data_IF_475536146299
#
_entry.id   IF_475536146299
#
_cell.length_a   1.000
_cell.length_b   1.000
_cell.length_c   1.000
_cell.angle_alpha   90.00
_cell.angle_beta   90.00
_cell.angle_gamma   90.00
#
_symmetry.space_group_name_H-M   'P 1'
#
loop_
_entity.id
_entity.type
_entity.pdbx_description
1 polymer ?
#
# COMPACT_ATOMS: atom_id res chain seq x y z
N UNK A 1 52.34 29.80 -23.04
CA UNK A 1 53.62 29.22 -24.32
C UNK A 1 54.87 28.32 -24.05
N UNK A 2 54.48 27.06 -24.83
CA UNK A 2 55.69 26.35 -24.62
C UNK A 2 55.19 25.15 -23.72
N UNK A 3 55.35 23.77 -23.64
CA UNK A 3 55.80 22.62 -24.99
C UNK A 3 55.45 21.92 -25.15
N UNK A 4 55.23 20.72 -26.06
CA UNK A 4 54.70 19.75 -25.70
C UNK A 4 55.91 18.53 -25.37
N UNK A 5 55.41 17.51 -24.90
CA UNK A 5 55.88 15.94 -24.18
C UNK A 5 57.06 15.56 -25.10
N UNK A 6 57.90 15.53 -25.03
CA UNK A 6 58.59 13.77 -25.64
C UNK A 6 58.35 12.96 -25.04
N UNK A 7 59.02 11.64 -25.47
CA UNK A 7 60.03 10.88 -25.88
C UNK A 7 59.48 9.57 -27.12
N UNK A 8 60.23 8.88 -27.70
CA UNK A 8 60.56 8.41 -28.58
C UNK A 8 60.19 6.71 -27.92
N UNK A 9 59.21 6.13 -28.52
CA UNK A 9 59.93 4.43 -29.08
C UNK A 9 60.40 3.34 -28.17
N UNK A 10 60.03 2.43 -28.11
CA UNK A 10 60.79 0.82 -28.13
C UNK A 10 59.71 -0.25 -28.50
N UNK A 11 60.36 -0.70 -29.97
CA UNK A 11 59.40 -1.90 -30.50
C UNK A 11 59.91 -3.37 -30.35
N UNK A 12 59.36 -4.16 -30.26
CA UNK A 12 59.69 -5.48 -30.28
C UNK A 12 60.17 -6.46 -29.05
N UNK A 13 59.82 -7.58 -28.83
CA UNK A 13 59.16 -8.59 -29.44
C UNK A 13 58.02 -9.78 -28.91
N UNK A 14 57.60 -10.37 -29.75
CA UNK A 14 56.53 -11.71 -29.53
C UNK A 14 57.40 -12.54 -29.04
N UNK A 15 56.57 -13.96 -27.71
CA UNK A 15 57.10 -15.17 -28.02
C UNK A 15 55.63 -15.86 -28.10
N UNK A 16 56.06 -17.02 -29.03
CA UNK A 16 55.56 -18.43 -28.96
C UNK A 16 54.00 -18.73 -28.81
N UNK A 17 53.46 -19.13 -30.08
CA UNK A 17 52.67 -20.22 -29.90
C UNK A 17 52.44 -21.65 -29.28
N UNK A 18 52.17 -22.21 -28.69
CA UNK A 18 52.26 -23.66 -28.26
C UNK A 18 50.92 -23.79 -27.71
N UNK A 19 50.28 -24.57 -28.59
CA UNK A 19 49.07 -25.60 -28.32
C UNK A 19 48.94 -26.08 -27.03
N UNK A 20 47.41 -25.99 -27.20
CA UNK A 20 46.41 -26.92 -27.09
C UNK A 20 44.93 -27.16 -25.79
N UNK A 21 44.42 -27.66 -26.33
CA UNK A 21 42.61 -28.12 -25.89
C UNK A 21 41.59 -27.27 -25.59
N UNK A 22 40.84 -27.43 -26.40
CA UNK A 22 39.45 -27.18 -25.76
C UNK A 22 38.69 -26.77 -24.21
N UNK A 23 37.78 -26.50 -24.43
CA UNK A 23 36.64 -26.24 -23.56
C UNK A 23 36.95 -25.12 -23.01
N UNK A 24 36.17 -23.81 -23.23
CA UNK A 24 35.30 -22.92 -22.07
C UNK A 24 34.71 -21.48 -22.93
N UNK A 25 33.47 -21.89 -23.38
CA UNK A 25 32.86 -20.69 -24.07
C UNK A 25 32.71 -19.57 -23.28
N UNK A 26 33.07 -18.22 -23.19
CA UNK A 26 33.09 -17.08 -22.33
C UNK A 26 31.35 -16.99 -21.68
N UNK A 27 31.33 -16.53 -20.76
CA UNK A 27 30.00 -15.98 -20.10
C UNK A 27 29.61 -14.71 -20.92
N UNK A 28 28.47 -15.09 -22.25
CA UNK A 28 27.32 -14.08 -22.11
C UNK A 28 26.68 -13.54 -21.12
N UNK A 29 26.92 -12.86 -20.36
CA UNK A 29 26.38 -12.21 -19.41
C UNK A 29 24.78 -11.75 -20.02
N UNK A 30 24.24 -12.43 -20.15
CA UNK A 30 22.72 -11.92 -20.54
C UNK A 30 21.79 -11.42 -18.89
N UNK A 31 22.73 -10.08 -19.00
CA UNK A 31 21.43 -8.93 -18.50
C UNK A 31 20.04 -9.72 -18.80
N UNK A 32 19.45 -10.31 -18.21
CA UNK A 32 17.44 -10.54 -18.64
C UNK A 32 17.39 -8.96 -17.88
N UNK A 33 16.64 -8.21 -18.96
CA UNK A 33 16.03 -6.89 -18.19
C UNK A 33 14.19 -7.76 -18.20
N UNK A 34 14.51 -7.79 -17.35
CA UNK A 34 13.04 -8.15 -16.68
C UNK A 34 12.38 -6.69 -16.68
N UNK A 35 11.80 -6.96 -17.99
CA UNK A 35 10.92 -5.65 -18.45
C UNK A 35 9.94 -5.43 -17.85
N UNK A 36 10.08 -4.35 -16.63
CA UNK A 36 9.31 -4.10 -15.72
C UNK A 36 8.10 -3.62 -16.32
N UNK A 37 6.91 -4.00 -16.98
CA UNK A 37 5.91 -3.61 -17.43
C UNK A 37 5.07 -2.45 -16.66
N UNK A 38 5.59 -1.06 -17.18
CA UNK A 38 5.04 -0.26 -16.56
C UNK A 38 3.59 0.38 -16.75
N UNK A 39 2.93 -0.64 -15.45
CA UNK A 39 1.53 -0.68 -15.32
C UNK A 39 1.54 0.72 -16.08
N UNK A 40 0.11 1.33 -17.19
CA UNK A 40 -0.39 2.63 -17.44
C UNK A 40 -0.79 3.16 -15.68
N UNK A 41 -0.12 4.15 -15.39
CA UNK A 41 -0.62 5.06 -14.41
C UNK A 41 -1.33 6.12 -15.86
N UNK A 42 -2.76 5.59 -15.10
CA UNK A 42 -4.10 6.30 -15.01
C UNK A 42 -3.36 7.42 -14.89
N UNK A 43 -3.17 8.57 -15.47
CA UNK A 43 -2.82 9.90 -14.35
C UNK A 43 -3.75 10.23 -13.17
N UNK A 44 -3.32 9.70 -12.05
CA UNK A 44 -4.10 10.11 -10.97
C UNK A 44 -3.97 11.54 -10.73
N UNK A 45 -4.73 12.45 -10.86
CA UNK A 45 -4.94 13.89 -10.74
C UNK A 45 -4.53 13.94 -9.59
N UNK A 46 -3.52 14.74 -9.46
CA UNK A 46 -2.97 15.04 -8.05
C UNK A 46 -3.70 15.77 -6.93
N UNK A 47 -4.12 15.42 -5.67
CA UNK A 47 -4.91 15.69 -4.92
C UNK A 47 -5.36 17.39 -4.18
N UNK A 48 -4.31 17.99 -4.67
CA UNK A 48 -4.41 19.90 -4.91
C UNK A 48 -4.75 20.19 -5.94
N UNK A 49 -5.49 19.71 -7.30
CA UNK A 49 -6.54 20.07 -8.55
C UNK A 49 -7.45 19.58 -8.88
N UNK A 50 -8.25 19.30 -7.50
CA UNK A 50 -9.26 18.34 -7.80
C UNK A 50 -10.50 19.42 -6.88
N UNK A 51 -11.73 19.90 -7.18
CA UNK A 51 -12.91 20.07 -6.79
C UNK A 51 -13.16 19.19 -5.01
N UNK A 52 -13.73 19.60 -4.26
CA UNK A 52 -14.36 18.95 -3.27
C UNK A 52 -14.97 17.97 -3.28
N UNK A 53 -16.41 17.56 -4.46
CA UNK A 53 -17.01 17.17 -4.53
C UNK A 53 -16.22 15.88 -5.59
N UNK A 54 -15.60 16.32 -6.54
CA UNK A 54 -14.53 15.22 -7.32
C UNK A 54 -13.84 14.44 -6.09
N UNK A 55 -12.92 14.88 -5.45
CA UNK A 55 -12.15 14.32 -4.09
C UNK A 55 -12.68 12.62 -3.58
N UNK A 56 -14.62 13.36 -3.55
CA UNK A 56 -15.76 12.87 -2.87
C UNK A 56 -15.56 11.17 -3.56
N UNK A 57 -15.47 11.51 -5.24
CA UNK A 57 -16.59 10.73 -5.90
C UNK A 57 -15.01 9.80 -6.30
N UNK A 58 -14.03 10.77 -6.12
CA UNK A 58 -12.84 9.70 -6.80
C UNK A 58 -11.88 8.44 -5.15
N UNK A 59 -12.28 8.98 -4.63
CA UNK A 59 -12.52 8.33 -3.30
C UNK A 59 -13.83 7.22 -3.51
N UNK A 60 -14.72 7.34 -3.97
CA UNK A 60 -15.45 6.48 -3.88
C UNK A 60 -14.89 5.38 -4.83
N UNK A 61 -14.64 5.88 -5.85
CA UNK A 61 -13.96 4.93 -7.21
C UNK A 61 -12.89 4.20 -6.39
N UNK A 62 -12.03 4.30 -5.94
CA UNK A 62 -10.80 3.83 -5.19
C UNK A 62 -11.08 3.41 -4.52
N UNK A 63 -12.32 3.06 -3.18
CA UNK A 63 -12.96 2.40 -2.79
C UNK A 63 -13.33 1.04 -3.87
N UNK A 64 -14.24 1.47 -4.38
CA UNK A 64 -14.63 -0.01 -4.94
C UNK A 64 -13.37 -0.87 -5.96
N UNK A 65 -12.11 -0.16 -6.37
CA UNK A 65 -11.12 -1.13 -7.28
C UNK A 65 -10.65 -1.72 -5.72
N UNK A 66 -10.91 -1.42 -4.53
CA UNK A 66 -10.20 -1.97 -3.47
C UNK A 66 -11.24 -3.06 -3.11
N UNK A 67 -12.43 -2.69 -3.08
CA UNK A 67 -13.57 -3.70 -2.88
C UNK A 67 -13.46 -5.15 -3.99
N UNK A 68 -12.84 -4.58 -5.19
CA UNK A 68 -13.06 -5.54 -6.36
C UNK A 68 -11.49 -6.17 -6.04
N UNK A 69 -10.39 -6.27 -5.85
CA UNK A 69 -9.04 -6.31 -5.23
C UNK A 69 -9.37 -6.92 -4.36
N UNK A 70 -10.14 -7.05 -2.88
CA UNK A 70 -10.06 -7.64 -2.03
C UNK A 70 -10.82 -9.06 -2.21
N UNK A 71 -11.94 -8.88 -3.02
CA UNK A 71 -12.83 -9.97 -3.50
C UNK A 71 -12.09 -10.74 -4.37
N UNK A 72 -11.26 -10.44 -4.97
CA UNK A 72 -9.69 -11.11 -5.30
C UNK A 72 -8.96 -11.74 -4.95
N UNK A 73 -8.77 -11.74 -3.44
CA UNK A 73 -7.92 -12.27 -2.75
C UNK A 73 -6.50 -11.59 -3.09
N UNK A 74 -6.15 -10.22 -3.54
CA UNK A 74 -5.33 -9.33 -3.78
C UNK A 74 -5.26 -7.93 -2.41
N UNK A 75 -5.14 -8.52 -1.33
CA UNK A 75 -5.44 -8.02 -0.07
C UNK A 75 -4.11 -6.67 -0.06
N UNK A 76 -2.72 -6.91 -0.42
CA UNK A 76 -1.93 -5.71 -0.18
C UNK A 76 -2.21 -4.54 -1.40
N UNK A 77 -3.14 -5.35 -2.36
CA UNK A 77 -3.04 -4.05 -3.61
C UNK A 77 -4.38 -3.31 -3.47
N UNK A 78 -5.62 -3.82 -2.67
CA UNK A 78 -6.59 -3.26 -1.93
C UNK A 78 -6.29 -2.52 -0.90
N UNK A 79 -5.59 -3.08 0.13
CA UNK A 79 -5.07 -1.92 1.38
C UNK A 79 -4.43 -0.55 0.75
N UNK A 80 -3.48 -0.43 -0.52
CA UNK A 80 -2.92 1.11 -0.94
C UNK A 80 -4.14 1.91 -1.82
N UNK A 81 -5.23 0.94 -2.49
CA UNK A 81 -6.16 1.44 -2.82
C UNK A 81 -7.48 2.06 -1.74
N UNK A 82 -7.73 1.74 -0.42
CA UNK A 82 -8.23 2.21 0.48
C UNK A 82 -7.57 3.28 0.68
N UNK A 83 -6.45 3.33 1.26
CA UNK A 83 -5.11 4.28 1.67
C UNK A 83 -5.24 5.22 0.65
N UNK A 84 -5.12 5.27 -0.39
CA UNK A 84 -5.19 6.30 -1.39
C UNK A 84 -6.81 7.05 -1.43
N UNK A 85 -7.81 6.46 -1.43
CA UNK A 85 -9.28 7.00 -0.65
C UNK A 85 -9.00 8.18 0.17
N UNK A 86 -8.36 7.14 1.22
CA UNK A 86 -8.49 8.20 2.78
C UNK A 86 -7.70 9.25 2.53
N UNK A 87 -6.67 9.41 1.64
CA UNK A 87 -5.46 10.65 1.48
C UNK A 87 -6.68 11.82 0.44
N UNK A 88 -7.16 11.63 -0.35
CA UNK A 88 -7.45 12.69 -1.04
C UNK A 88 -8.97 13.20 -0.11
N UNK A 89 -9.74 12.61 0.91
CA UNK A 89 -10.47 12.95 1.64
C UNK A 89 -10.18 13.55 2.75
N UNK A 90 -8.62 13.71 3.10
CA UNK A 90 -7.75 14.02 4.50
C UNK A 90 -8.34 15.30 4.57
N UNK A 91 -7.73 16.35 3.66
CA UNK A 91 -8.18 17.75 3.91
C UNK A 91 -9.21 18.22 4.19
N UNK A 92 -9.73 18.56 5.05
CA UNK A 92 -11.03 18.83 4.92
C UNK A 92 -11.23 20.48 5.34
N UNK A 93 -10.63 21.21 4.90
CA UNK A 93 -10.97 22.70 5.23
C UNK A 93 -12.05 23.59 3.79
N UNK A 94 -12.14 22.70 3.06
CA UNK A 94 -13.16 23.58 2.52
C UNK A 94 -14.77 22.48 1.93
N UNK A 95 -14.86 21.67 2.68
CA UNK A 95 -16.13 20.65 2.68
C UNK A 95 -17.39 21.80 3.45
N UNK A 96 -18.56 21.39 2.42
CA UNK A 96 -19.72 21.93 3.23
C UNK A 96 -20.30 20.41 4.39
N UNK A 97 -21.00 20.89 5.31
CA UNK A 97 -21.98 20.25 6.19
C UNK A 97 -22.15 18.77 5.53
N UNK A 98 -22.67 18.90 4.51
CA UNK A 98 -22.85 17.27 4.05
C UNK A 98 -22.10 16.78 3.11
N UNK A 99 -21.09 17.29 2.69
CA UNK A 99 -19.45 16.59 1.60
C UNK A 99 -18.83 15.73 3.11
N UNK A 100 -18.92 16.95 4.35
CA UNK A 100 -18.52 16.19 5.64
C UNK A 100 -18.71 15.03 5.81
N UNK A 101 -20.43 14.90 6.00
CA UNK A 101 -21.06 13.34 6.24
C UNK A 101 -20.30 12.58 5.19
N UNK A 102 -20.83 12.89 4.00
CA UNK A 102 -20.05 11.97 2.88
C UNK A 102 -18.71 11.66 2.98
N UNK A 103 -18.17 12.43 3.28
CA UNK A 103 -16.55 12.28 3.22
C UNK A 103 -16.00 11.50 4.68
N UNK A 104 -16.68 11.49 5.67
CA UNK A 104 -16.51 10.53 7.03
C UNK A 104 -17.35 9.16 6.81
N UNK A 105 -18.53 9.19 6.05
CA UNK A 105 -18.67 7.94 5.62
C UNK A 105 -17.66 7.20 4.73
N UNK A 106 -17.12 7.44 4.01
CA UNK A 106 -16.33 7.20 3.25
C UNK A 106 -14.66 6.96 3.91
N UNK A 107 -14.51 7.85 4.28
CA UNK A 107 -13.31 7.47 5.52
C UNK A 107 -13.44 6.26 6.53
N UNK A 108 -14.25 5.72 6.94
CA UNK A 108 -15.02 5.10 7.60
C UNK A 108 -15.37 3.72 6.90
N UNK A 109 -15.43 3.71 5.67
CA UNK A 109 -15.55 2.77 5.34
C UNK A 109 -14.71 2.13 4.75
N UNK A 110 -13.53 3.10 4.36
CA UNK A 110 -12.25 2.35 3.64
C UNK A 110 -11.33 2.03 4.65
N UNK A 111 -11.46 2.63 5.70
CA UNK A 111 -10.71 2.62 6.91
C UNK A 111 -10.94 1.20 7.92
N UNK A 112 -12.55 0.56 7.43
CA UNK A 112 -13.04 -0.89 7.56
C UNK A 112 -12.09 -2.06 6.90
N UNK A 113 -12.49 -1.36 5.57
CA UNK A 113 -12.11 -2.76 4.50
C UNK A 113 -10.48 -2.73 4.36
N UNK A 114 -9.94 -2.01 5.08
CA UNK A 114 -8.08 -1.46 5.19
C UNK A 114 -7.96 -2.50 6.20
N UNK A 115 -8.32 -2.41 6.99
CA UNK A 115 -8.47 -3.35 8.29
C UNK A 115 -8.45 -4.60 8.56
N UNK A 116 -9.97 -4.79 7.60
CA UNK A 116 -10.06 -5.93 6.97
C UNK A 116 -8.94 -7.08 6.05
N UNK A 117 -8.11 -6.08 5.24
CA UNK A 117 -6.84 -6.54 4.53
C UNK A 117 -5.50 -6.97 5.51
N UNK A 118 -5.28 -6.24 6.48
CA UNK A 118 -4.03 -5.90 7.20
C UNK A 118 -4.52 -7.27 8.00
N UNK A 119 -5.59 -7.35 8.66
CA UNK A 119 -6.22 -8.60 9.12
C UNK A 119 -5.57 -10.10 8.63
N UNK A 120 -6.47 -9.89 7.25
CA UNK A 120 -5.66 -11.27 6.31
C UNK A 120 -4.12 -11.24 5.63
N UNK A 121 -3.08 -9.91 5.82
CA UNK A 121 -2.18 -10.29 5.66
C UNK A 121 -1.25 -10.14 7.49
N UNK A 122 -1.86 -10.46 8.04
CA UNK A 122 -1.20 -10.63 9.30
C UNK A 122 -0.61 -9.72 10.26
N UNK A 123 -0.74 -8.06 9.79
CA UNK A 123 -0.64 -6.85 9.96
C UNK A 123 -1.53 -6.37 11.40
N UNK A 124 -1.45 -6.99 11.98
CA UNK A 124 -2.39 -6.91 13.69
C UNK A 124 -2.06 -5.41 13.97
N UNK A 125 -0.86 -5.06 13.84
CA UNK A 125 -0.84 -3.44 14.73
C UNK A 125 -1.80 -2.73 13.88
N UNK A 126 -1.27 -2.74 12.75
CA UNK A 126 -1.61 -1.43 11.74
C UNK A 126 -3.46 -2.11 11.84
N UNK A 127 -3.95 -3.47 11.23
CA UNK A 127 -5.31 -2.94 11.22
C UNK A 127 -5.69 -2.64 12.85
N UNK A 128 -5.56 -3.09 14.64
CA UNK A 128 -5.63 -2.05 15.33
C UNK A 128 -5.88 -0.54 15.34
N UNK A 129 -4.76 0.48 14.80
CA UNK A 129 -4.65 1.62 14.26
C UNK A 129 -5.55 2.00 13.50
N UNK A 130 -6.50 1.42 12.88
CA UNK A 130 -7.38 1.11 11.32
C UNK A 130 -8.91 1.30 12.37
N UNK A 131 -8.90 0.61 13.00
CA UNK A 131 -9.92 0.26 13.72
C UNK A 131 -10.19 1.05 14.74
N UNK A 132 -9.42 1.47 15.33
CA UNK A 132 -9.03 2.11 16.34
C UNK A 132 -9.86 4.02 16.36
N UNK A 133 -8.74 4.37 14.70
CA UNK A 133 -9.37 6.03 13.81
C UNK A 133 -10.80 5.66 13.64
N UNK A 134 -11.57 4.07 13.08
CA UNK A 134 -13.64 4.41 12.86
C UNK A 134 -13.86 4.26 14.17
N UNK A 135 -13.69 3.97 15.49
CA UNK A 135 -14.20 3.84 16.22
C UNK A 135 -14.07 5.53 17.21
N UNK A 136 -12.97 6.45 16.79
CA UNK A 136 -13.14 7.75 17.08
C UNK A 136 -14.09 8.46 16.26
N UNK A 137 -14.73 8.31 15.12
CA UNK A 137 -15.45 9.14 14.31
C UNK A 137 -16.23 8.45 14.58
N UNK A 138 -16.53 6.76 14.92
CA UNK A 138 -17.96 6.16 15.17
C UNK A 138 -17.86 4.75 16.73
N UNK A 139 -17.99 5.60 17.28
CA UNK A 139 -17.63 4.76 18.72
C UNK A 139 -18.73 3.59 19.02
N UNK A 140 -19.63 3.70 17.70
CA UNK A 140 -20.76 2.24 18.50
C UNK A 140 -20.58 1.40 16.99
N UNK A 141 -19.35 1.66 16.01
CA UNK A 141 -19.31 1.10 14.86
C UNK A 141 -18.86 -0.77 15.70
N UNK A 142 -20.16 -1.34 15.19
CA UNK A 142 -19.53 -3.13 15.92
C UNK A 142 -18.56 -4.03 15.00
N UNK A 143 -18.51 -3.53 13.89
CA UNK A 143 -17.49 -4.39 12.62
C UNK A 143 -16.44 -3.89 13.45
N UNK A 144 -15.84 -2.09 13.53
CA UNK A 144 -14.63 -1.67 14.01
C UNK A 144 -14.39 -2.65 15.47
N UNK A 145 -15.26 -2.86 16.29
CA UNK A 145 -15.13 -3.50 17.55
C UNK A 145 -14.51 -4.77 17.15
N UNK A 146 -15.29 -5.91 16.89
CA UNK A 146 -15.03 -6.85 15.78
C UNK A 146 -13.44 -6.77 15.46
N UNK A 147 -13.01 -5.90 14.55
CA UNK A 147 -12.04 -6.47 13.93
C UNK A 147 -10.79 -6.10 14.61
N UNK A 148 -10.72 -5.19 15.83
CA UNK A 148 -9.98 -4.72 16.81
C UNK A 148 -9.69 -5.57 17.57
N UNK A 149 -10.83 -6.47 17.70
CA UNK A 149 -10.79 -7.32 19.15
C UNK A 149 -9.70 -8.49 18.51
N UNK A 150 -10.20 -8.69 16.77
CA UNK A 150 -9.18 -9.74 16.10
C UNK A 150 -8.06 -10.02 16.08
N UNK A 151 -7.65 -8.16 15.83
CA UNK A 151 -6.49 -7.96 16.00
C UNK A 151 -5.97 -8.37 17.31
N UNK A 152 -6.20 -7.68 18.40
CA UNK A 152 -5.76 -7.76 19.91
C UNK A 152 -5.76 -9.69 20.46
N UNK A 153 -6.66 -10.24 19.93
CA UNK A 153 -6.29 -11.99 20.09
C UNK A 153 -5.13 -12.49 19.21
N UNK A 154 -4.80 -11.55 18.04
CA UNK A 154 -3.45 -12.25 17.32
C UNK A 154 -2.15 -11.25 18.28
N UNK A 155 -2.54 -10.26 19.20
CA UNK A 155 -1.36 -9.57 19.89
C UNK A 155 -1.35 -10.18 21.03
N UNK A 156 -2.17 -11.16 21.46
CA UNK A 156 -2.25 -11.54 22.84
C UNK A 156 -2.34 -10.61 24.03
N UNK A 157 -3.24 -9.58 23.53
CA UNK A 157 -3.81 -8.12 24.15
C UNK A 157 -5.24 -8.54 24.65
N UNK A 158 -5.63 -10.01 25.47
CA UNK A 158 -6.68 -10.77 25.65
C UNK A 158 -7.68 -9.81 26.17
N UNK A 159 -7.41 -8.99 27.35
CA UNK A 159 -7.91 -7.94 27.98
C UNK A 159 -8.71 -6.55 27.27
N UNK A 160 -8.36 -6.22 26.64
CA UNK A 160 -8.64 -5.47 25.50
C UNK A 160 -9.89 -6.20 24.49
N UNK A 161 -9.03 -7.45 23.84
CA UNK A 161 -9.60 -7.71 22.80
C UNK A 161 -11.33 -8.31 23.75
N UNK A 162 -11.54 -8.54 24.96
CA UNK A 162 -12.59 -9.14 25.68
C UNK A 162 -13.61 -7.68 25.79
N UNK A 163 -12.83 -6.21 26.33
CA UNK A 163 -13.55 -5.27 26.03
C UNK A 163 -14.27 -4.61 24.89
N UNK A 164 -13.42 -5.26 23.84
CA UNK A 164 -14.01 -4.72 22.29
C UNK A 164 -15.50 -5.62 22.67
N UNK A 165 -15.28 -6.64 22.62
CA UNK A 165 -16.59 -7.98 22.32
C UNK A 165 -17.75 -7.23 23.34
N UNK A 166 -17.58 -7.39 24.04
CA UNK A 166 -18.57 -6.96 25.64
C UNK A 166 -18.90 -5.63 24.99
N UNK A 167 -18.47 -4.50 25.04
CA UNK A 167 -18.63 -3.28 24.37
C UNK A 167 -19.74 -3.69 22.54
N UNK A 168 -19.12 -4.35 22.05
CA UNK A 168 -19.90 -4.97 20.62
C UNK A 168 -21.61 -5.58 21.07
N UNK A 169 -21.15 -6.47 22.07
CA UNK A 169 -22.43 -7.17 22.30
C UNK A 169 -23.86 -6.61 22.99
N UNK A 170 -23.36 -5.41 23.61
CA UNK A 170 -24.11 -4.10 24.20
C UNK A 170 -24.88 -3.26 23.45
N UNK A 171 -24.44 -3.58 21.81
CA UNK A 171 -24.89 -2.60 20.86
C UNK A 171 -25.52 -3.61 20.02
N UNK A 172 -25.42 -4.87 19.37
CA UNK A 172 -25.84 -5.62 18.95
C UNK A 172 -25.70 -6.67 19.27
N UNK A 173 -26.78 -7.45 20.22
CA UNK A 173 -26.99 -8.79 21.51
C UNK A 173 -26.80 -9.93 20.24
N UNK A 174 -27.54 -9.59 19.30
CA UNK A 174 -28.08 -10.52 18.64
C UNK A 174 -26.78 -11.07 17.21
N UNK A 175 -26.12 -10.59 17.46
CA UNK A 175 -24.68 -10.76 16.88
C UNK A 175 -23.50 -11.95 17.67
N UNK A 176 -24.39 -13.02 16.98
CA UNK A 176 -24.20 -14.03 18.25
C UNK A 176 -22.97 -15.18 17.12
#
# INVERSE_FOLDING_TARGET
MQREKGTEAVVAPLPASSHLSASSLPLLFVFTASRRRRTSDSEEKESWDMSTPEKIEAAGKKKEDGNALFKAGKYARAAKRYEKAVKYIKYDSSFGEEEKKQAKALKVACNLNDAACKLKLKEYKQAEELCTKVLELESRNVKALYRRAQAYIQLADLDLAEFDIKKALEIDPDNR
#
